data_IF_000727899404
#
_entry.id   IF_000727899404
#
_cell.length_a   1.000
_cell.length_b   1.000
_cell.length_c   1.000
_cell.angle_alpha   90.00
_cell.angle_beta   90.00
_cell.angle_gamma   90.00
#
_symmetry.space_group_name_H-M   'P 1'
#
loop_
_entity.id
_entity.type
_entity.pdbx_description
1 polymer ?
#
# COMPACT_ATOMS: atom_id res chain seq x y z
N UNK A 1 0.42 24.92 -52.46
CA UNK A 1 -0.46 25.47 -51.36
C UNK A 1 0.00 24.58 -50.04
N UNK A 2 -0.08 24.95 -48.97
CA UNK A 2 -0.06 24.65 -48.05
C UNK A 2 -1.75 24.76 -47.04
N UNK A 3 -2.09 23.85 -46.72
CA UNK A 3 -3.57 23.95 -45.80
C UNK A 3 -3.21 24.70 -44.94
N UNK A 4 -3.95 25.75 -45.03
CA UNK A 4 -4.20 26.17 -43.72
C UNK A 4 -5.36 25.88 -42.81
N UNK A 5 -4.73 25.09 -41.64
CA UNK A 5 -5.22 25.18 -40.70
C UNK A 5 -6.31 26.03 -40.32
N UNK A 6 -7.09 25.77 -40.23
CA UNK A 6 -8.81 26.99 -39.68
C UNK A 6 -8.14 26.58 -38.44
N UNK A 7 -8.24 27.89 -37.51
CA UNK A 7 -8.69 27.85 -36.08
C UNK A 7 -10.11 26.60 -35.43
N UNK A 8 -9.83 25.66 -35.19
CA UNK A 8 -11.04 25.19 -34.73
C UNK A 8 -11.77 26.11 -33.53
N UNK A 9 -12.64 27.06 -33.76
CA UNK A 9 -13.43 27.41 -32.79
C UNK A 9 -14.25 26.70 -32.00
N UNK A 10 -13.40 25.41 -31.43
CA UNK A 10 -14.78 25.12 -30.66
C UNK A 10 -15.13 25.77 -29.72
N UNK A 11 -16.19 26.14 -29.82
CA UNK A 11 -16.68 26.95 -28.46
C UNK A 11 -16.95 25.80 -27.43
N UNK A 12 -15.76 25.65 -26.83
CA UNK A 12 -15.92 24.41 -26.01
C UNK A 12 -16.63 25.37 -24.47
N UNK A 13 -17.73 24.99 -23.99
CA UNK A 13 -18.02 25.63 -22.39
C UNK A 13 -16.88 24.93 -22.01
N UNK A 14 -15.82 24.47 -21.78
CA UNK A 14 -14.67 23.74 -21.21
C UNK A 14 -13.16 24.84 -21.35
N UNK A 15 -13.33 25.78 -22.66
CA UNK A 15 -12.42 26.60 -22.71
C UNK A 15 -12.17 27.69 -21.89
N UNK A 16 -13.51 28.44 -22.00
CA UNK A 16 -13.58 29.26 -20.79
C UNK A 16 -12.59 28.67 -19.51
N UNK A 17 -13.84 28.16 -18.82
CA UNK A 17 -12.65 27.81 -17.46
C UNK A 17 -11.22 27.25 -17.36
N UNK A 18 -10.94 26.67 -18.23
CA UNK A 18 -9.66 26.06 -18.63
C UNK A 18 -8.80 27.47 -18.65
N UNK A 19 -8.70 28.03 -19.78
CA UNK A 19 -8.64 29.49 -19.71
C UNK A 19 -8.19 30.12 -18.63
N UNK A 20 -9.10 30.48 -18.16
CA UNK A 20 -9.52 31.07 -16.58
C UNK A 20 -8.19 30.66 -15.73
N UNK A 21 -8.19 29.48 -15.74
CA UNK A 21 -7.03 28.78 -14.57
C UNK A 21 -5.93 29.05 -14.97
N UNK A 22 -5.24 28.89 -16.83
CA UNK A 22 -4.19 29.13 -17.22
C UNK A 22 -3.99 30.59 -16.83
N UNK A 23 -4.78 31.03 -17.22
CA UNK A 23 -4.08 32.57 -16.94
C UNK A 23 -3.99 33.12 -15.32
N UNK A 24 -4.95 32.16 -14.51
CA UNK A 24 -4.68 32.36 -12.92
C UNK A 24 -3.28 31.99 -12.82
N UNK A 25 -2.66 30.96 -13.20
CA UNK A 25 -1.40 30.68 -12.88
C UNK A 25 -0.36 31.18 -13.46
N UNK A 26 -0.75 31.71 -14.63
CA UNK A 26 0.59 32.69 -15.50
C UNK A 26 0.60 33.94 -14.67
N UNK A 27 -0.24 35.16 -13.92
CA UNK A 27 -0.42 35.72 -13.62
C UNK A 27 0.01 35.81 -11.77
N UNK A 28 0.41 34.75 -11.07
CA UNK A 28 0.50 34.70 -10.28
C UNK A 28 2.00 33.21 -9.85
N UNK A 29 3.01 33.14 -11.01
CA UNK A 29 3.45 32.35 -11.33
C UNK A 29 4.60 31.58 -9.94
N UNK A 30 4.96 32.49 -9.30
CA UNK A 30 5.64 32.50 -7.69
C UNK A 30 4.69 31.31 -6.58
N UNK A 31 3.05 32.18 -6.33
CA UNK A 31 2.41 31.56 -5.98
C UNK A 31 1.72 30.29 -6.23
N UNK A 32 1.85 29.64 -7.71
CA UNK A 32 1.40 28.75 -8.13
C UNK A 32 2.37 27.48 -8.13
N UNK A 33 3.77 28.09 -7.67
CA UNK A 33 5.12 27.23 -7.77
C UNK A 33 4.57 27.00 -6.59
N UNK A 34 4.46 27.24 -5.09
CA UNK A 34 4.57 27.96 -4.16
C UNK A 34 3.49 26.76 -3.54
N UNK A 35 2.08 27.05 -3.76
CA UNK A 35 0.88 25.81 -3.46
C UNK A 35 1.06 24.60 -3.85
N UNK A 36 2.02 24.44 -5.22
CA UNK A 36 2.51 22.97 -6.56
C UNK A 36 3.38 22.03 -5.05
N UNK A 37 4.33 22.79 -4.57
CA UNK A 37 5.19 22.35 -3.98
C UNK A 37 4.86 21.95 -2.49
N UNK A 38 3.66 22.63 -1.70
CA UNK A 38 3.26 23.02 -0.46
C UNK A 38 2.18 21.23 -0.75
N UNK A 39 1.26 21.28 -1.59
CA UNK A 39 0.54 20.15 -2.13
C UNK A 39 0.94 18.65 -2.17
N UNK A 40 2.50 19.15 -3.05
CA UNK A 40 2.96 17.84 -2.77
C UNK A 40 3.46 17.76 -2.04
N UNK A 41 4.43 18.30 -0.78
CA UNK A 41 4.84 17.73 0.43
C UNK A 41 3.84 16.98 0.87
N UNK A 42 2.42 17.83 0.93
CA UNK A 42 1.58 17.27 1.62
C UNK A 42 1.19 15.47 1.37
N UNK A 43 1.40 15.68 0.09
CA UNK A 43 1.01 14.16 -0.47
C UNK A 43 2.10 13.32 -0.16
N UNK A 44 3.30 14.16 -0.03
CA UNK A 44 4.52 13.19 0.15
C UNK A 44 4.71 12.31 1.70
N UNK A 45 4.31 13.06 2.66
CA UNK A 45 4.03 12.91 4.24
C UNK A 45 3.19 12.46 3.93
N UNK A 46 1.77 12.51 3.74
CA UNK A 46 0.40 11.63 3.65
C UNK A 46 1.18 10.20 3.78
N UNK A 47 1.29 10.26 1.76
CA UNK A 47 2.06 9.00 0.96
C UNK A 47 2.74 7.93 2.32
N UNK A 48 3.90 8.64 3.02
CA UNK A 48 5.00 7.97 3.43
C UNK A 48 4.15 7.66 5.18
N UNK A 49 2.83 8.26 5.37
CA UNK A 49 2.90 7.82 6.84
C UNK A 49 1.28 6.39 6.74
N UNK A 50 0.86 6.59 5.51
CA UNK A 50 -0.47 5.74 5.23
C UNK A 50 -0.54 4.93 4.27
N UNK A 51 0.88 4.81 3.53
CA UNK A 51 1.19 4.06 2.37
C UNK A 51 1.58 2.25 3.17
N UNK A 52 0.67 1.68 3.50
CA UNK A 52 0.87 0.03 3.99
C UNK A 52 0.94 -0.93 3.06
N UNK A 53 1.77 -2.00 2.72
CA UNK A 53 2.40 -2.50 1.87
C UNK A 53 1.19 -4.05 2.54
N UNK A 54 -0.09 -3.68 1.69
CA UNK A 54 -0.90 -5.13 1.86
C UNK A 54 -0.24 -6.26 1.15
N UNK A 55 -0.13 -7.04 1.97
CA UNK A 55 0.52 -8.18 1.36
C UNK A 55 -0.15 -9.35 1.90
N UNK A 56 -1.37 -9.17 1.97
CA UNK A 56 -2.24 -10.53 2.28
C UNK A 56 -3.42 -10.50 0.85
N UNK A 57 -3.11 -11.86 0.21
CA UNK A 57 -3.75 -11.99 -0.83
C UNK A 57 -5.48 -11.92 -0.82
N UNK A 58 -5.61 -11.81 0.54
CA UNK A 58 -7.27 -11.70 1.08
C UNK A 58 -7.99 -10.37 0.13
N UNK A 59 -6.45 -9.29 0.40
CA UNK A 59 -6.90 -7.88 0.06
C UNK A 59 -7.75 -7.72 -1.96
N UNK A 60 -7.65 -8.48 -2.49
CA UNK A 60 -7.94 -8.92 -3.88
C UNK A 60 -9.18 -8.72 -4.00
N UNK A 61 -10.12 -9.30 -3.10
CA UNK A 61 -11.53 -9.67 -2.46
C UNK A 61 -12.32 -8.53 -2.53
N UNK A 62 -13.43 -8.48 -2.99
CA UNK A 62 -14.33 -6.91 -2.17
C UNK A 62 -14.63 -7.68 -1.27
N UNK A 63 -14.10 -6.27 -0.47
CA UNK A 63 -14.77 -6.30 1.00
C UNK A 63 -16.34 -6.23 1.37
N UNK A 64 -17.46 -6.31 0.53
CA UNK A 64 -18.65 -6.49 0.10
C UNK A 64 -19.18 -7.50 0.49
N UNK A 65 -18.40 -8.60 0.15
CA UNK A 65 -18.45 -10.11 0.02
C UNK A 65 -18.94 -10.84 1.35
N UNK A 66 -20.23 -11.38 1.76
CA UNK A 66 -20.54 -12.02 2.70
C UNK A 66 -19.56 -13.12 3.21
N UNK A 67 -18.97 -13.85 2.36
CA UNK A 67 -17.48 -14.56 2.87
C UNK A 67 -16.34 -13.71 3.47
N UNK A 68 -16.17 -12.37 3.58
CA UNK A 68 -15.06 -11.58 4.06
C UNK A 68 -15.08 -11.54 5.78
N UNK A 69 -17.00 -11.12 6.10
CA UNK A 69 -17.29 -11.23 6.92
C UNK A 69 -17.35 -12.52 8.23
N UNK A 70 -17.64 -13.97 7.20
CA UNK A 70 -17.00 -14.62 8.34
C UNK A 70 -16.12 -15.20 8.22
N UNK A 71 -15.22 -14.96 7.09
CA UNK A 71 -13.75 -15.11 7.36
C UNK A 71 -12.98 -13.78 8.55
N UNK A 72 -13.82 -12.87 8.68
CA UNK A 72 -13.05 -11.73 9.81
C UNK A 72 -13.83 -12.54 11.04
N UNK A 73 -14.85 -13.30 11.80
CA UNK A 73 -15.42 -14.03 12.85
C UNK A 73 -14.61 -14.80 12.91
N UNK A 74 -14.30 -15.65 11.93
CA UNK A 74 -13.41 -16.45 12.21
C UNK A 74 -12.23 -16.40 12.95
N UNK A 75 -11.79 -15.43 12.13
CA UNK A 75 -9.88 -15.12 12.69
C UNK A 75 -10.22 -14.64 13.77
N UNK A 76 -11.10 -14.15 14.44
CA UNK A 76 -11.27 -13.17 15.86
C UNK A 76 -11.77 -14.26 16.40
N UNK A 77 -12.22 -15.32 16.36
CA UNK A 77 -12.57 -16.20 17.27
C UNK A 77 -11.61 -17.25 17.46
N UNK A 78 -10.80 -17.52 16.15
CA UNK A 78 -9.54 -18.33 16.41
C UNK A 78 -8.11 -17.69 16.42
N UNK A 79 -8.40 -16.32 16.51
CA UNK A 79 -6.32 -16.21 16.40
C UNK A 79 -5.75 -16.54 15.64
N UNK A 80 -5.72 -15.54 14.57
CA UNK A 80 -4.30 -16.00 13.64
C UNK A 80 -2.87 -15.76 14.21
N UNK A 81 -2.33 -16.92 14.92
CA UNK A 81 -0.96 -16.44 15.26
C UNK A 81 -0.44 -17.05 14.46
N UNK A 82 -0.09 -15.97 13.42
CA UNK A 82 0.56 -16.28 12.11
C UNK A 82 1.86 -17.17 12.15
N UNK A 83 1.78 -18.45 12.26
CA UNK A 83 2.69 -19.58 12.65
C UNK A 83 3.48 -20.09 11.47
N UNK A 84 5.16 -19.59 11.74
CA UNK A 84 6.44 -19.58 11.24
C UNK A 84 6.28 -21.24 11.32
N UNK A 85 6.22 -21.79 10.11
CA UNK A 85 6.41 -23.68 10.06
C UNK A 85 8.18 -23.48 9.61
N UNK A 86 8.91 -24.31 10.34
CA UNK A 86 10.43 -24.65 10.58
C UNK A 86 10.36 -25.87 9.96
N UNK A 87 11.35 -26.68 8.86
CA UNK A 87 11.04 -27.44 8.84
C UNK A 87 12.77 -28.13 8.77
N UNK A 88 13.05 -28.60 9.80
CA UNK A 88 14.67 -29.48 9.64
C UNK A 88 14.77 -30.50 8.95
N UNK A 89 16.10 -30.79 8.27
CA UNK A 89 16.52 -31.62 7.49
C UNK A 89 17.78 -32.28 7.98
N UNK A 90 17.76 -33.66 8.17
CA UNK A 90 19.26 -34.26 8.17
C UNK A 90 18.95 -35.82 7.84
N UNK A 91 20.70 -36.34 8.21
CA UNK A 91 21.17 -37.60 7.60
C UNK A 91 20.09 -38.82 8.51
N UNK A 92 19.85 -38.69 9.64
CA UNK A 92 19.24 -39.43 10.61
C UNK A 92 18.10 -38.93 11.54
N UNK A 93 16.89 -39.31 12.33
CA UNK A 93 15.71 -39.16 12.78
C UNK A 93 16.68 -38.79 14.53
N UNK A 94 17.49 -38.92 15.07
CA UNK A 94 18.31 -38.53 15.88
C UNK A 94 19.18 -37.05 15.92
N UNK A 95 19.41 -37.05 14.93
CA UNK A 95 20.31 -36.12 14.61
C UNK A 95 19.22 -34.04 14.22
N UNK A 96 18.13 -34.70 13.48
CA UNK A 96 16.56 -33.95 13.62
C UNK A 96 15.71 -33.55 14.80
N UNK A 97 16.08 -34.63 15.54
CA UNK A 97 15.02 -34.26 16.87
C UNK A 97 16.06 -33.36 17.57
N UNK A 98 17.97 -33.73 17.60
CA UNK A 98 18.61 -32.57 18.51
C UNK A 98 18.63 -31.37 17.54
N UNK A 99 18.76 -31.23 17.01
CA UNK A 99 18.46 -30.05 16.12
C UNK A 99 16.90 -29.42 16.61
N UNK A 100 15.91 -29.84 16.17
CA UNK A 100 14.75 -29.53 16.97
C UNK A 100 14.66 -28.93 18.30
N UNK A 101 15.01 -30.07 19.05
CA UNK A 101 15.41 -29.75 20.50
C UNK A 101 16.43 -28.29 20.63
N UNK A 102 17.14 -27.76 20.15
CA UNK A 102 18.29 -26.82 19.99
C UNK A 102 17.62 -26.10 19.96
N UNK A 103 16.98 -25.63 18.48
CA UNK A 103 16.02 -24.35 18.09
C UNK A 103 15.12 -24.17 19.43
N UNK A 104 13.89 -25.09 19.79
CA UNK A 104 12.94 -24.45 20.50
C UNK A 104 13.76 -24.22 22.09
N UNK A 105 14.98 -24.46 22.29
CA UNK A 105 15.79 -24.13 23.38
C UNK A 105 16.53 -22.80 23.20
N UNK A 106 16.96 -22.36 22.31
CA UNK A 106 17.40 -21.18 21.65
C UNK A 106 15.96 -19.94 21.37
N UNK A 107 14.77 -20.35 21.17
CA UNK A 107 13.73 -20.03 20.75
C UNK A 107 12.98 -19.11 22.26
N UNK A 108 13.17 -19.55 23.16
CA UNK A 108 12.47 -20.14 24.78
C UNK A 108 13.40 -18.85 25.44
N UNK A 109 14.74 -18.46 24.92
CA UNK A 109 15.14 -17.61 25.78
C UNK A 109 15.10 -16.07 24.83
N UNK A 110 14.10 -16.03 24.26
CA UNK A 110 13.59 -15.03 23.73
C UNK A 110 12.30 -14.59 23.29
N UNK A 111 11.51 -14.69 25.05
CA UNK A 111 10.11 -15.23 24.83
C UNK A 111 9.40 -13.52 24.04
N UNK A 112 10.35 -12.30 24.04
CA UNK A 112 9.99 -11.14 23.32
C UNK A 112 9.53 -11.27 22.45
N UNK A 113 9.99 -11.95 21.57
CA UNK A 113 9.91 -11.96 19.87
C UNK A 113 8.29 -12.74 19.61
N UNK A 114 7.68 -13.22 20.74
CA UNK A 114 6.27 -13.96 20.39
C UNK A 114 5.73 -13.86 20.94
N UNK A 115 5.76 -13.32 22.29
CA UNK A 115 4.46 -12.85 22.95
C UNK A 115 3.32 -11.48 22.40
N UNK A 116 2.54 -11.60 22.16
CA UNK A 116 1.57 -10.51 21.64
C UNK A 116 1.10 -9.94 22.81
#
# INVERSE_FOLDING_TARGET
MAAERMPQEETSLLAKPMAAVTALAVRYPLRTLVAAGLLALLCTVFSARYLRLQTARSDLINPQSQYHRYWLEYIEEFTDQEDVVVVVEGESAEQVAACADELVAALEKHPQYFTS
#
